data_IF_098161281227
#
_entry.id   IF_098161281227
#
_cell.length_a   1.000
_cell.length_b   1.000
_cell.length_c   1.000
_cell.angle_alpha   90.00
_cell.angle_beta   90.00
_cell.angle_gamma   90.00
#
_symmetry.space_group_name_H-M   'P 1'
#
loop_
_entity.id
_entity.type
_entity.pdbx_description
1 polymer ?
#
# COMPACT_ATOMS: atom_id res chain seq x y z
N UNK A 1 0.19 -8.23 -30.86
CA UNK A 1 -0.46 -7.40 -29.72
C UNK A 1 -0.28 -8.47 -28.43
N UNK A 2 0.67 -7.58 -27.63
CA UNK A 2 0.42 -8.85 -25.91
C UNK A 2 -0.76 -9.31 -25.80
N UNK A 3 -1.21 -10.03 -25.25
CA UNK A 3 -2.49 -10.38 -24.32
C UNK A 3 -2.53 -9.54 -23.09
N UNK A 4 -3.77 -8.59 -22.72
CA UNK A 4 -3.57 -8.21 -21.52
C UNK A 4 -3.92 -9.23 -20.68
N UNK A 5 -2.98 -9.20 -19.47
CA UNK A 5 -2.94 -10.28 -18.06
C UNK A 5 -3.96 -9.94 -17.37
N UNK A 6 -4.37 -10.74 -17.17
CA UNK A 6 -5.31 -10.73 -15.74
C UNK A 6 -5.10 -10.71 -14.33
N UNK A 7 -5.75 -9.59 -13.10
CA UNK A 7 -5.20 -9.74 -12.01
C UNK A 7 -4.66 -10.94 -11.16
N UNK A 8 -4.78 -11.85 -11.49
CA UNK A 8 -4.71 -12.74 -11.03
C UNK A 8 -3.01 -13.18 -11.81
N UNK A 9 -2.62 -13.20 -12.91
CA UNK A 9 -1.93 -13.45 -13.21
C UNK A 9 -0.52 -12.13 -12.85
N UNK A 10 -1.04 -11.05 -12.86
CA UNK A 10 -0.21 -10.01 -12.50
C UNK A 10 0.13 -10.08 -10.78
N UNK A 11 -1.10 -10.58 -9.90
CA UNK A 11 -0.93 -11.02 -8.25
C UNK A 11 0.83 -12.23 -8.75
N UNK A 12 0.45 -13.02 -9.31
CA UNK A 12 1.62 -13.85 -9.39
C UNK A 12 3.02 -13.71 -9.54
N UNK A 13 2.88 -12.72 -10.81
CA UNK A 13 4.27 -11.59 -11.00
C UNK A 13 4.68 -11.03 -9.78
N UNK A 14 3.92 -10.06 -8.85
CA UNK A 14 4.33 -9.49 -7.80
C UNK A 14 4.46 -9.94 -6.57
N UNK A 15 4.09 -11.47 -6.30
CA UNK A 15 4.49 -12.12 -5.33
C UNK A 15 5.83 -13.26 -5.85
N UNK A 16 6.07 -13.30 -6.82
CA UNK A 16 7.03 -14.21 -7.06
C UNK A 16 8.40 -13.51 -6.39
N UNK A 17 9.68 -14.64 -6.31
CA UNK A 17 10.95 -14.61 -5.83
C UNK A 17 12.22 -13.94 -6.79
N UNK A 18 11.56 -14.45 -8.29
CA UNK A 18 12.34 -13.42 -9.44
C UNK A 18 11.78 -12.40 -9.58
N UNK A 19 10.93 -11.38 -9.10
CA UNK A 19 10.37 -10.25 -9.46
C UNK A 19 11.39 -9.20 -8.83
N UNK A 20 11.88 -8.18 -9.33
CA UNK A 20 13.00 -7.49 -8.81
C UNK A 20 13.10 -7.10 -7.70
N UNK A 21 13.93 -6.41 -7.03
CA UNK A 21 13.94 -6.74 -5.36
C UNK A 21 14.89 -5.22 -4.68
N UNK A 22 14.51 -4.17 -4.00
CA UNK A 22 15.10 -3.23 -3.62
C UNK A 22 16.46 -3.17 -3.68
N UNK A 23 17.26 -4.42 -3.26
CA UNK A 23 18.67 -4.27 -2.78
C UNK A 23 19.46 -4.31 -4.48
N UNK A 24 18.18 -4.50 -5.54
CA UNK A 24 19.13 -5.00 -7.00
C UNK A 24 19.04 -3.61 -7.49
N UNK A 25 17.69 -2.71 -7.33
CA UNK A 25 17.93 -1.79 -7.94
C UNK A 25 18.96 -0.55 -7.06
N UNK A 26 19.01 -0.55 -5.81
CA UNK A 26 19.97 0.14 -5.45
C UNK A 26 21.38 -0.15 -5.51
N UNK A 27 21.80 -1.58 -5.94
CA UNK A 27 23.38 -2.22 -6.48
C UNK A 27 23.09 -1.20 -7.95
N UNK A 28 22.10 -1.11 -8.48
CA UNK A 28 22.46 -1.04 -9.97
C UNK A 28 22.11 0.12 -10.38
N UNK A 29 21.46 1.38 -9.76
CA UNK A 29 20.80 2.69 -9.96
C UNK A 29 21.28 3.56 -9.22
N UNK A 30 22.26 3.38 -8.20
CA UNK A 30 23.15 3.84 -7.43
C UNK A 30 24.46 4.03 -7.26
N UNK A 31 24.95 4.95 -6.68
CA UNK A 31 26.93 4.86 -6.81
C UNK A 31 26.46 5.22 -4.64
N UNK A 32 27.59 4.75 -4.36
CA UNK A 32 28.18 5.18 -3.23
C UNK A 32 27.11 5.19 -1.93
N UNK A 33 26.43 4.15 -1.67
CA UNK A 33 25.13 3.53 -0.75
C UNK A 33 25.77 3.44 0.98
N UNK A 34 25.66 4.24 1.41
CA UNK A 34 25.81 4.03 3.06
C UNK A 34 24.80 3.53 3.21
N UNK A 35 24.80 2.65 4.22
CA UNK A 35 23.49 1.87 4.70
C UNK A 35 23.07 2.83 6.54
N UNK A 36 22.05 2.87 6.88
CA UNK A 36 21.88 3.51 8.36
C UNK A 36 22.78 3.19 9.63
N UNK A 37 23.14 2.15 9.50
CA UNK A 37 23.91 1.71 10.71
C UNK A 37 25.52 2.17 10.06
N UNK A 38 25.74 2.19 9.04
CA UNK A 38 27.52 2.90 9.29
C UNK A 38 26.95 4.34 9.42
N UNK A 39 25.54 5.33 9.37
CA UNK A 39 25.61 6.82 9.99
C UNK A 39 25.60 6.93 11.37
N UNK A 40 25.30 6.32 12.24
CA UNK A 40 25.82 6.14 13.72
C UNK A 40 25.73 5.36 14.36
N UNK A 41 26.54 5.94 15.02
CA UNK A 41 27.54 5.84 16.27
C UNK A 41 26.49 4.72 17.44
N UNK A 42 25.14 5.33 17.33
CA UNK A 42 24.43 4.74 18.44
C UNK A 42 22.49 4.81 17.69
N UNK A 43 22.02 3.47 18.59
CA UNK A 43 21.24 3.05 18.32
C UNK A 43 20.12 4.04 18.30
N UNK A 44 19.29 4.49 17.06
CA UNK A 44 18.58 5.74 17.44
C UNK A 44 16.88 5.42 18.05
N UNK A 45 16.33 6.34 18.73
CA UNK A 45 15.22 6.10 19.03
C UNK A 45 14.53 6.94 19.39
N UNK A 46 13.16 6.91 19.71
CA UNK A 46 12.07 7.43 18.97
C UNK A 46 10.98 8.07 20.87
N UNK A 47 10.36 9.01 20.73
CA UNK A 47 9.24 9.04 21.85
C UNK A 47 8.13 8.81 21.45
N UNK A 48 7.60 8.13 22.65
CA UNK A 48 6.26 7.36 22.06
C UNK A 48 5.44 8.53 22.44
N UNK A 49 3.93 8.57 22.71
CA UNK A 49 2.95 9.31 23.35
C UNK A 49 2.82 9.05 24.24
N UNK A 50 2.78 8.01 24.88
CA UNK A 50 2.57 7.81 26.55
C UNK A 50 4.50 8.04 27.11
N UNK A 51 5.13 9.07 26.57
CA UNK A 51 6.62 9.20 27.41
C UNK A 51 7.42 8.00 27.29
N UNK A 52 6.95 6.74 26.33
CA UNK A 52 8.05 6.21 26.61
C UNK A 52 9.27 5.97 25.65
N UNK A 53 10.63 5.63 26.15
CA UNK A 53 11.54 5.57 25.12
C UNK A 53 11.00 4.21 23.75
N UNK A 54 11.19 3.95 22.38
CA UNK A 54 11.18 3.55 21.94
C UNK A 54 12.79 2.92 21.28
N UNK A 55 13.50 2.22 21.60
CA UNK A 55 14.98 1.72 20.88
C UNK A 55 14.70 1.19 19.58
N UNK A 56 15.09 1.51 18.54
CA UNK A 56 15.26 0.79 17.01
C UNK A 56 16.51 0.13 16.85
N UNK A 57 16.05 -0.73 16.25
CA UNK A 57 16.79 -1.81 15.61
C UNK A 57 16.73 -2.10 14.38
N UNK A 58 17.82 -2.89 14.12
CA UNK A 58 17.76 -2.96 12.43
C UNK A 58 16.51 -3.84 11.64
N UNK A 59 15.64 -3.55 11.06
CA UNK A 59 14.52 -4.70 10.18
C UNK A 59 15.34 -5.23 9.25
N UNK A 60 15.26 -6.26 9.12
CA UNK A 60 15.88 -6.98 7.97
C UNK A 60 14.58 -6.98 6.85
N UNK A 61 13.44 -6.51 6.48
CA UNK A 61 13.24 -6.26 5.40
C UNK A 61 12.85 -4.80 5.34
N UNK A 62 13.93 -4.05 5.91
CA UNK A 62 13.84 -2.98 5.21
C UNK A 62 15.19 -2.24 5.37
N UNK A 63 15.98 -1.74 4.07
CA UNK A 63 16.78 -0.90 3.37
C UNK A 63 16.77 0.56 4.00
N UNK A 64 17.70 0.72 4.30
CA UNK A 64 17.57 2.21 4.95
C UNK A 64 19.11 3.14 4.56
N UNK A 65 19.25 4.31 4.13
CA UNK A 65 20.12 4.57 4.08
C UNK A 65 20.42 6.11 3.21
N UNK A 66 21.20 6.46 2.78
CA UNK A 66 22.19 7.60 2.10
C UNK A 66 23.15 6.90 0.31
N UNK A 67 22.85 7.58 -0.64
CA UNK A 67 23.48 7.24 -1.36
C UNK A 67 23.40 8.14 -2.55
N UNK A 68 24.19 8.18 -3.61
CA UNK A 68 24.14 8.99 -4.82
C UNK A 68 23.27 8.83 -6.34
N UNK A 69 22.31 9.55 -6.46
CA UNK A 69 21.38 8.95 -7.41
C UNK A 69 22.01 10.23 -9.19
N UNK A 70 22.42 9.67 -10.16
CA UNK A 70 23.28 10.40 -10.98
C UNK A 70 23.73 11.58 -10.55
N UNK A 71 24.76 11.37 -9.41
CA UNK A 71 25.75 12.40 -8.41
C UNK A 71 25.14 13.33 -7.97
N UNK A 72 24.15 13.03 -7.64
CA UNK A 72 23.03 13.68 -6.22
C UNK A 72 22.97 12.99 -5.20
N UNK A 73 22.99 13.68 -3.58
CA UNK A 73 22.97 12.49 -3.26
C UNK A 73 21.19 12.74 -2.83
N UNK A 74 20.76 11.04 -2.44
CA UNK A 74 19.56 10.95 -2.13
C UNK A 74 19.39 10.52 -0.48
N UNK A 75 18.62 10.37 0.33
CA UNK A 75 17.77 9.04 1.21
C UNK A 75 17.03 8.42 0.21
N UNK A 76 17.06 7.06 0.68
CA UNK A 76 17.07 5.84 0.55
C UNK A 76 15.68 5.06 2.02
N UNK A 77 14.44 4.49 1.07
CA UNK A 77 13.48 3.97 2.66
C UNK A 77 13.36 3.08 1.09
N UNK A 78 13.74 1.65 1.71
CA UNK A 78 13.59 0.49 0.71
C UNK A 78 12.58 -0.86 1.50
N UNK A 79 11.44 -1.05 1.32
CA UNK A 79 11.05 -2.40 1.51
C UNK A 79 11.49 -3.64 0.99
N UNK A 80 11.89 -4.58 1.44
CA UNK A 80 12.52 -5.97 0.64
C UNK A 80 11.66 -7.28 1.07
N UNK A 81 10.90 -8.26 0.40
CA UNK A 81 10.57 -9.00 0.25
C UNK A 81 11.43 -10.01 0.12
N UNK A 82 11.30 -11.20 0.56
CA UNK A 82 12.99 -12.34 0.24
C UNK A 82 12.84 -12.90 -1.28
N UNK A 83 14.13 -13.67 -2.18
CA UNK A 83 14.10 -13.89 -3.12
C UNK A 83 14.27 -15.20 -3.06
N UNK A 84 14.49 -16.02 -2.27
CA UNK A 84 13.52 -17.51 -2.30
C UNK A 84 12.62 -17.90 -0.88
N UNK A 85 12.70 -19.30 -1.21
CA UNK A 85 12.12 -19.25 0.15
C UNK A 85 12.50 -19.89 1.40
N UNK A 86 13.91 -20.22 0.90
CA UNK A 86 14.96 -20.30 1.91
C UNK A 86 15.19 -18.73 2.98
N UNK A 87 15.22 -17.89 1.90
CA UNK A 87 15.02 -16.65 3.00
C UNK A 87 14.08 -16.07 3.24
N UNK A 88 13.09 -16.45 3.83
CA UNK A 88 11.74 -16.23 3.94
C UNK A 88 11.66 -15.65 5.64
N UNK A 89 12.60 -16.37 6.65
CA UNK A 89 12.30 -16.44 7.94
C UNK A 89 13.79 -15.33 7.90
N UNK A 90 14.48 -15.18 7.29
CA UNK A 90 15.38 -14.30 7.47
C UNK A 90 14.99 -12.68 7.14
N UNK A 91 14.19 -12.31 5.94
CA UNK A 91 13.65 -11.16 5.75
C UNK A 91 12.38 -10.81 6.51
N UNK A 92 12.12 -11.60 7.74
CA UNK A 92 10.01 -11.65 8.18
C UNK A 92 9.50 -11.83 7.26
N UNK A 93 9.37 -12.93 6.18
CA UNK A 93 8.40 -13.19 5.47
C UNK A 93 8.38 -11.69 4.30
N UNK A 94 8.84 -10.58 4.44
CA UNK A 94 8.59 -9.52 3.87
C UNK A 94 7.72 -8.87 4.77
N UNK A 95 7.62 -9.05 5.93
CA UNK A 95 6.93 -8.56 6.98
C UNK A 95 7.35 -7.21 7.69
N UNK A 96 7.20 -5.57 7.21
CA UNK A 96 7.74 -4.96 7.69
C UNK A 96 7.82 -4.94 9.57
N UNK A 97 8.45 -4.49 10.04
CA UNK A 97 8.37 -4.82 11.87
C UNK A 97 8.44 -3.11 12.06
N UNK A 98 8.10 -3.21 13.48
CA UNK A 98 7.79 -1.90 14.06
C UNK A 98 9.07 -0.64 14.07
N UNK A 99 10.36 -1.44 14.06
CA UNK A 99 11.64 -1.03 13.95
C UNK A 99 12.00 -0.31 12.60
N UNK A 100 11.19 -1.00 11.74
CA UNK A 100 12.03 -0.85 10.10
C UNK A 100 10.78 0.76 10.06
N UNK A 101 9.33 1.13 10.64
CA UNK A 101 8.89 2.43 10.72
C UNK A 101 9.56 3.48 11.03
N UNK A 102 10.17 2.76 12.22
CA UNK A 102 10.42 3.87 13.23
C UNK A 102 12.34 4.34 12.52
N UNK A 103 12.79 3.54 11.86
CA UNK A 103 13.98 3.68 11.35
C UNK A 103 13.57 4.62 10.21
N UNK A 104 12.39 4.52 9.23
CA UNK A 104 11.90 5.11 8.28
C UNK A 104 11.88 6.68 8.57
N UNK A 105 11.00 6.75 9.63
CA UNK A 105 10.53 8.30 10.19
C UNK A 105 11.96 9.03 10.67
N UNK A 106 13.12 8.38 11.46
CA UNK A 106 14.79 9.18 11.30
C UNK A 106 14.68 9.44 10.20
N UNK A 107 14.96 8.45 8.66
CA UNK A 107 15.36 9.00 7.90
C UNK A 107 14.78 9.82 7.19
N UNK A 108 13.15 10.06 7.01
CA UNK A 108 12.20 11.47 6.50
C UNK A 108 12.84 12.87 7.39
N UNK A 109 13.34 12.63 8.73
CA UNK A 109 13.81 13.91 9.36
C UNK A 109 15.21 14.03 9.07
N UNK A 110 16.16 13.06 8.82
CA UNK A 110 17.69 12.92 8.29
C UNK A 110 17.13 14.14 6.60
N UNK A 111 16.49 13.26 5.83
CA UNK A 111 16.40 13.85 4.39
C UNK A 111 15.69 15.11 4.16
N UNK A 112 14.65 15.41 5.18
CA UNK A 112 14.37 17.10 5.35
C UNK A 112 15.64 17.98 6.09
N UNK A 113 16.32 17.31 6.82
CA UNK A 113 17.35 18.29 7.39
C UNK A 113 18.56 18.55 6.77
N UNK A 114 18.83 17.35 5.70
CA UNK A 114 19.95 17.74 4.73
C UNK A 114 19.05 18.33 3.18
N UNK A 115 18.00 18.49 3.43
CA UNK A 115 17.53 19.05 1.91
C UNK A 115 17.57 17.81 0.40
N UNK A 116 18.23 16.39 1.42
CA UNK A 116 17.97 15.42 0.24
C UNK A 116 16.46 14.97 -0.11
N UNK A 117 16.85 14.29 -2.00
CA UNK A 117 15.17 13.77 -2.31
C UNK A 117 15.16 12.66 -1.69
N UNK A 118 13.91 12.44 -1.26
CA UNK A 118 13.32 10.94 -0.57
C UNK A 118 12.97 9.86 -1.90
N UNK A 119 13.79 8.65 -1.50
CA UNK A 119 13.26 8.15 -2.57
C UNK A 119 13.10 6.47 -1.74
N UNK A 120 11.35 6.14 -1.74
CA UNK A 120 11.07 5.14 -1.32
C UNK A 120 10.61 4.22 -2.29
N UNK A 121 11.12 2.56 -2.05
CA UNK A 121 10.47 1.20 -3.09
C UNK A 121 9.70 0.40 -2.06
N UNK A 122 8.51 0.28 -2.43
CA UNK A 122 7.53 -0.10 -1.63
C UNK A 122 7.88 -1.78 -2.55
N UNK A 123 7.79 -2.43 -1.47
CA UNK A 123 7.93 -4.13 -1.41
C UNK A 123 7.78 -4.83 -0.19
N UNK A 124 6.64 -5.09 0.38
CA UNK A 124 5.99 -5.56 1.44
C UNK A 124 5.01 -6.18 1.32
N UNK A 125 4.69 -7.26 2.03
CA UNK A 125 3.13 -8.23 2.30
C UNK A 125 2.25 -7.34 3.27
N UNK A 126 2.68 -6.86 4.25
CA UNK A 126 2.45 -5.70 4.80
C UNK A 126 2.94 -5.11 6.74
N UNK A 127 2.41 -4.14 7.71
CA UNK A 127 2.95 -4.53 8.51
C UNK A 127 3.36 -5.64 8.87
N UNK A 128 4.07 -5.99 9.93
CA UNK A 128 4.45 -7.35 10.80
C UNK A 128 3.31 -7.50 11.96
N UNK A 129 2.03 -8.01 12.27
CA UNK A 129 1.37 -8.32 12.96
C UNK A 129 1.53 -9.15 14.06
N UNK A 130 2.75 -9.14 14.66
CA UNK A 130 3.05 -9.95 15.94
C UNK A 130 3.27 -9.45 16.92
N UNK A 131 3.37 -9.77 18.46
CA UNK A 131 3.08 -9.28 19.41
C UNK A 131 4.13 -8.72 19.53
N UNK A 132 5.58 -8.80 19.50
CA UNK A 132 6.42 -7.70 19.64
C UNK A 132 6.91 -6.46 18.56
N UNK A 133 5.84 -6.63 17.22
CA UNK A 133 5.93 -5.27 16.72
C UNK A 133 4.78 -4.50 17.34
N UNK A 134 3.51 -5.15 18.01
CA UNK A 134 2.98 -4.35 18.92
C UNK A 134 3.22 -3.62 19.69
N UNK A 135 3.99 -4.30 20.86
CA UNK A 135 4.73 -3.83 21.85
C UNK A 135 5.07 -2.62 21.74
N UNK A 136 6.04 -2.42 20.63
CA UNK A 136 6.99 -1.26 19.87
C UNK A 136 5.87 -0.52 19.07
N UNK A 137 4.34 -0.16 19.14
CA UNK A 137 3.20 0.29 18.76
C UNK A 137 3.82 0.41 16.92
N UNK A 138 3.59 -0.16 16.70
CA UNK A 138 3.52 -0.82 14.95
C UNK A 138 2.52 0.33 14.07
N UNK A 139 1.32 0.04 14.85
CA UNK A 139 0.33 0.94 14.08
C UNK A 139 0.64 2.17 14.66
N UNK A 140 1.29 2.51 15.28
CA UNK A 140 1.57 4.17 15.74
C UNK A 140 2.63 4.73 15.01
N UNK A 141 3.44 3.99 14.85
CA UNK A 141 4.66 3.88 13.54
C UNK A 141 4.32 4.51 12.67
N UNK A 142 3.64 3.59 11.82
CA UNK A 142 3.06 3.38 10.58
C UNK A 142 2.14 4.48 10.49
N UNK A 143 0.96 5.04 11.28
CA UNK A 143 0.55 6.54 11.12
C UNK A 143 1.52 7.58 11.06
N UNK A 144 2.70 7.58 11.62
CA UNK A 144 3.49 8.82 11.84
C UNK A 144 4.12 8.84 10.76
N UNK A 145 4.71 7.39 10.43
CA UNK A 145 5.03 7.40 8.59
C UNK A 145 4.20 8.28 7.91
N UNK A 146 3.12 8.20 7.57
CA UNK A 146 2.04 8.78 6.97
C UNK A 146 2.13 10.25 7.14
N UNK A 147 1.66 10.75 8.12
CA UNK A 147 2.21 11.78 8.37
C UNK A 147 2.85 12.69 8.52
N UNK A 148 4.49 11.80 8.48
CA UNK A 148 5.33 12.54 7.99
C UNK A 148 5.45 12.95 6.47
N UNK A 149 5.66 11.80 5.80
CA UNK A 149 5.48 11.74 4.20
C UNK A 149 4.79 12.94 3.81
N UNK A 150 3.00 13.32 4.36
CA UNK A 150 2.22 14.22 3.94
C UNK A 150 2.99 15.60 4.53
N UNK A 151 3.78 15.91 5.42
CA UNK A 151 4.31 17.21 5.78
C UNK A 151 5.52 17.20 5.55
N UNK A 152 6.67 16.46 4.36
CA UNK A 152 8.04 16.25 4.40
C UNK A 152 8.22 17.83 3.68
N UNK A 153 9.07 18.38 4.23
CA UNK A 153 9.25 19.84 3.59
C UNK A 153 10.69 19.39 2.76
N UNK A 154 10.98 18.21 1.96
CA UNK A 154 11.75 18.18 0.49
C UNK A 154 11.60 16.87 -0.06
N UNK A 155 11.74 16.60 -1.63
CA UNK A 155 11.07 16.09 -2.57
C UNK A 155 10.91 14.72 -2.03
N UNK A 156 9.92 14.13 -2.88
CA UNK A 156 9.97 12.72 -2.33
C UNK A 156 9.39 11.83 -3.23
N UNK A 157 10.07 11.16 -3.78
CA UNK A 157 9.57 9.57 -4.91
C UNK A 157 9.28 8.23 -4.26
N UNK A 158 7.58 7.67 -4.49
CA UNK A 158 7.69 6.41 -4.41
C UNK A 158 7.41 5.37 -5.02
N UNK A 159 8.11 4.47 -5.17
CA UNK A 159 7.76 3.20 -6.32
C UNK A 159 7.41 1.94 -6.07
N UNK A 160 6.13 1.26 -6.12
CA UNK A 160 5.43 -0.01 -5.73
C UNK A 160 6.44 -0.54 -6.80
N UNK A 161 7.54 -1.54 -6.01
CA UNK A 161 7.81 -2.55 -7.27
C UNK A 161 7.56 -4.20 -7.03
N UNK A 162 6.62 -3.93 -5.95
CA UNK A 162 6.41 -5.98 -6.10
C UNK A 162 4.56 -6.05 -5.84
N UNK A 163 4.82 -6.14 -4.23
CA UNK A 163 3.45 -5.96 -3.42
C UNK A 163 3.67 -4.68 -2.51
N UNK A 164 2.24 -4.57 -2.77
CA UNK A 164 1.93 -2.76 -2.07
C UNK A 164 1.02 -3.31 -0.64
N UNK A 165 1.61 -4.13 0.18
CA UNK A 165 0.77 -4.72 1.28
C UNK A 165 -0.03 -3.63 2.65
N UNK A 166 -1.31 -3.60 2.23
CA UNK A 166 -1.91 -2.46 3.31
C UNK A 166 -1.15 -1.61 3.89
N UNK A 167 -1.39 -1.22 5.54
CA UNK A 167 -0.95 0.20 6.06
C UNK A 167 0.66 0.39 6.21
N UNK A 168 1.37 -1.45 5.79
CA UNK A 168 2.49 -1.09 5.64
C UNK A 168 3.13 -0.78 4.29
N UNK A 169 2.75 -0.74 3.49
CA UNK A 169 2.74 -0.11 1.51
C UNK A 169 2.65 1.99 1.89
N UNK A 170 1.75 1.47 2.48
CA UNK A 170 0.92 3.30 2.44
C UNK A 170 1.75 4.38 3.53
N UNK A 171 2.43 3.67 4.76
CA UNK A 171 3.04 4.08 5.31
C UNK A 171 4.51 5.28 4.64
N UNK A 172 4.80 4.50 3.16
CA UNK A 172 6.19 5.15 2.44
C UNK A 172 5.71 5.65 1.52
N UNK A 173 4.05 5.48 0.54
CA UNK A 173 3.94 5.74 -0.99
C UNK A 173 3.25 6.94 -0.53
N UNK A 174 3.40 7.89 0.21
CA UNK A 174 2.34 9.40 0.20
C UNK A 174 3.18 10.26 -0.16
N UNK A 175 4.14 10.34 -1.28
CA UNK A 175 5.02 11.15 -2.00
C UNK A 175 4.91 12.13 -3.33
N UNK A 176 5.64 13.11 -3.51
CA UNK A 176 5.06 14.38 -4.51
C UNK A 176 4.62 13.43 -5.70
N UNK A 177 5.47 12.05 -6.29
CA UNK A 177 5.75 11.61 -7.00
C UNK A 177 5.23 10.03 -6.96
N UNK A 178 4.51 9.33 -7.23
CA UNK A 178 4.15 7.89 -7.07
C UNK A 178 4.15 6.84 -8.43
N UNK A 179 4.64 6.17 -8.05
CA UNK A 179 4.75 5.62 -9.20
C UNK A 179 4.78 3.93 -9.56
N UNK A 180 4.19 3.03 -10.06
CA UNK A 180 3.88 1.64 -9.75
C UNK A 180 4.82 1.04 -10.75
N UNK A 181 5.41 -0.25 -10.94
CA UNK A 181 5.53 -1.66 -11.97
C UNK A 181 4.73 -2.01 -12.41
N UNK A 182 4.21 -2.29 -13.47
CA UNK A 182 2.99 -3.25 -14.15
C UNK A 182 2.68 -4.44 -13.60
N UNK A 183 3.61 -4.66 -13.11
CA UNK A 183 3.33 -6.46 -12.69
C UNK A 183 3.64 -6.27 -11.23
N UNK A 184 3.31 -5.33 -10.65
CA UNK A 184 3.12 -5.04 -9.25
C UNK A 184 1.81 -4.68 -8.75
N UNK A 185 1.10 -5.14 -7.42
CA UNK A 185 -0.17 -5.18 -6.93
C UNK A 185 0.23 -3.81 -5.33
N UNK A 186 -0.82 -3.60 -5.32
CA UNK A 186 -1.33 -2.42 -3.98
C UNK A 186 -2.82 -2.83 -3.58
N UNK A 187 -2.85 -3.26 -2.83
CA UNK A 187 -4.01 -3.43 -2.06
C UNK A 187 -4.09 -3.30 -0.37
N UNK A 188 -5.46 -3.52 0.18
CA UNK A 188 -5.47 -3.07 1.55
C UNK A 188 -5.30 -4.22 2.42
N UNK A 189 -5.61 -5.34 1.55
CA UNK A 189 -5.20 -6.70 2.07
C UNK A 189 -5.32 -7.96 1.07
N UNK A 190 -4.46 -9.05 1.59
CA UNK A 190 -3.99 -10.04 0.31
C UNK A 190 -5.17 -10.64 0.17
N UNK A 191 -5.26 -11.22 -1.24
CA UNK A 191 -6.32 -11.32 -1.85
C UNK A 191 -7.09 -13.07 -0.96
N UNK A 192 -5.79 -13.62 -0.60
CA UNK A 192 -6.59 -14.80 0.20
C UNK A 192 -6.94 -14.38 1.38
N UNK A 193 -6.55 -13.32 2.41
CA UNK A 193 -7.35 -13.17 3.25
C UNK A 193 -8.89 -12.28 3.03
N UNK A 194 -9.01 -11.30 1.45
CA UNK A 194 -10.29 -11.13 1.39
C UNK A 194 -11.27 -12.36 1.04
N UNK A 195 -10.50 -13.88 0.33
CA UNK A 195 -11.26 -14.54 0.24
C UNK A 195 -11.63 -15.11 1.31
N UNK A 196 -10.93 -15.35 2.34
CA UNK A 196 -11.87 -15.88 3.83
C UNK A 196 -12.79 -15.33 4.39
N UNK A 197 -12.46 -13.66 4.26
CA UNK A 197 -13.58 -13.11 4.67
C UNK A 197 -15.03 -12.93 4.22
N UNK A 198 -14.87 -13.24 2.90
CA UNK A 198 -16.22 -12.45 1.75
C UNK A 198 -16.75 -14.41 1.59
N UNK A 199 -15.93 -14.81 1.63
CA UNK A 199 -16.32 -16.47 0.72
C UNK A 199 -16.61 -17.35 1.85
N UNK A 200 -15.73 -17.13 2.42
CA UNK A 200 -14.96 -18.44 3.90
C UNK A 200 -15.10 -19.69 3.46
N UNK A 201 -14.02 -19.51 2.61
CA UNK A 201 -13.01 -20.40 1.63
C UNK A 201 -12.24 -19.73 0.90
N UNK A 202 -10.89 -20.50 0.84
CA UNK A 202 -9.47 -19.63 0.47
C UNK A 202 -9.19 -21.08 -0.80
N UNK A 203 -9.91 -21.26 -2.03
CA UNK A 203 -9.59 -20.86 -3.23
C UNK A 203 -9.28 -20.47 -4.15
N UNK A 204 -8.47 -21.27 -5.61
CA UNK A 204 -7.96 -20.38 -6.57
C UNK A 204 -9.39 -19.62 -7.20
N UNK A 205 -10.40 -20.06 -7.23
CA UNK A 205 -11.94 -19.04 -7.86
C UNK A 205 -12.49 -18.08 -6.77
N UNK A 206 -12.19 -18.06 -5.57
CA UNK A 206 -12.46 -17.29 -4.25
C UNK A 206 -11.26 -16.50 -3.94
N UNK A 207 -10.19 -16.62 -4.81
CA UNK A 207 -8.71 -15.34 -4.68
C UNK A 207 -8.90 -14.98 -6.46
N UNK A 208 -9.44 -15.43 -7.45
CA UNK A 208 -9.60 -15.05 -8.55
C UNK A 208 -10.96 -13.67 -8.01
N UNK A 209 -11.83 -14.08 -7.23
CA UNK A 209 -13.24 -13.26 -7.02
C UNK A 209 -12.58 -12.16 -6.28
N UNK A 210 -11.86 -12.49 -5.36
CA UNK A 210 -11.38 -11.51 -4.71
C UNK A 210 -10.60 -10.15 -5.10
N UNK A 211 -9.37 -10.71 -6.26
CA UNK A 211 -8.85 -9.62 -6.76
C UNK A 211 -9.92 -8.96 -8.00
N UNK A 212 -10.60 -9.79 -8.39
CA UNK A 212 -11.63 -8.36 -8.94
C UNK A 212 -12.28 -7.66 -8.44
N UNK A 213 -12.48 -8.15 -7.16
CA UNK A 213 -13.11 -6.53 -6.11
C UNK A 213 -11.83 -5.72 -5.32
N UNK A 214 -11.18 -6.33 -5.43
CA UNK A 214 -10.11 -5.49 -4.93
C UNK A 214 -9.38 -4.28 -5.70
N UNK A 215 -9.44 -4.88 -7.08
CA UNK A 215 -8.80 -4.21 -8.25
C UNK A 215 -7.31 -3.67 -7.89
N UNK A 216 -6.21 -4.47 -7.70
CA UNK A 216 -5.16 -4.30 -6.70
C UNK A 216 -3.82 -3.78 -8.20
N UNK A 217 -4.49 -3.61 -9.37
CA UNK A 217 -2.92 -3.67 -10.77
C UNK A 217 -3.29 -2.20 -10.60
N UNK A 218 -2.04 -1.83 -11.22
CA UNK A 218 -1.34 -0.69 -11.34
C UNK A 218 -2.29 0.21 -12.76
N UNK A 219 -2.96 -0.64 -13.06
CA UNK A 219 -4.08 0.36 -14.40
C UNK A 219 -5.21 0.75 -13.54
N UNK A 220 -5.68 0.04 -12.10
CA UNK A 220 -6.74 0.25 -11.18
C UNK A 220 -6.16 1.81 -10.19
N UNK A 221 -4.74 1.63 -9.94
CA UNK A 221 -4.47 2.36 -8.98
C UNK A 221 -4.31 3.84 -9.91
N UNK A 222 -3.83 4.10 -10.98
CA UNK A 222 -4.13 5.16 -12.07
C UNK A 222 -5.61 5.88 -12.10
N UNK A 223 -6.13 4.77 -12.47
CA UNK A 223 -7.54 4.74 -12.13
C UNK A 223 -8.47 5.71 -11.18
N UNK A 224 -7.82 5.39 -10.20
CA UNK A 224 -8.31 5.78 -8.65
C UNK A 224 -7.67 7.40 -8.13
N UNK A 225 -6.28 7.65 -8.82
CA UNK A 225 -5.64 8.83 -8.73
C UNK A 225 -4.57 8.16 -7.63
N UNK A 226 -4.54 7.16 -7.22
CA UNK A 226 -3.33 6.59 -5.83
C UNK A 226 -2.04 6.88 -6.40
N UNK A 227 -1.69 6.44 -7.97
CA UNK A 227 -0.70 6.69 -8.65
C UNK A 227 -0.80 7.22 -10.13
N UNK A 228 0.79 8.47 -9.94
CA UNK A 228 0.91 9.46 -10.78
C UNK A 228 1.08 8.56 -12.40
N UNK A 229 2.09 7.77 -12.34
CA UNK A 229 2.10 6.64 -13.71
C UNK A 229 2.59 5.32 -13.46
N UNK A 230 2.37 4.37 -14.44
CA UNK A 230 2.41 2.51 -14.80
C UNK A 230 4.28 2.90 -15.27
N UNK A 231 5.04 2.49 -14.62
CA UNK A 231 6.37 2.20 -14.66
C UNK A 231 6.08 0.82 -15.50
N UNK A 232 6.63 0.78 -17.06
CA UNK A 232 6.81 -0.43 -17.93
C UNK A 232 7.53 -1.39 -17.44
N UNK A 233 7.39 -2.91 -17.82
CA UNK A 233 7.77 -3.63 -16.54
C UNK A 233 7.36 -5.27 -18.30
N UNK A 234 8.62 -5.76 -18.49
CA UNK A 234 8.60 -6.86 -19.35
C UNK A 234 8.06 -7.91 -18.49
N UNK A 235 7.06 -8.96 -19.29
CA UNK A 235 7.21 -10.35 -18.70
C UNK A 235 8.61 -10.65 -17.79
N UNK A 236 8.15 -11.40 -16.55
CA UNK A 236 8.91 -11.85 -15.88
C UNK A 236 9.87 -12.98 -16.25
N UNK A 237 9.58 -13.73 -17.24
CA UNK A 237 10.47 -14.63 -17.97
C UNK A 237 10.90 -14.38 -19.25
N UNK A 238 11.42 -13.27 -19.24
CA UNK A 238 11.93 -12.30 -20.32
C UNK A 238 13.40 -12.35 -20.02
N UNK A 239 14.12 -13.12 -20.82
CA UNK A 239 15.69 -12.96 -20.30
C UNK A 239 16.29 -11.53 -20.19
N UNK A 240 15.85 -10.39 -20.51
CA UNK A 240 16.65 -9.48 -20.21
C UNK A 240 15.38 -8.18 -19.45
N UNK A 241 14.52 -9.01 -18.84
CA UNK A 241 13.49 -8.46 -17.62
C UNK A 241 14.34 -7.53 -16.52
N UNK A 242 15.30 -7.93 -15.89
CA UNK A 242 15.96 -7.13 -14.89
C UNK A 242 16.87 -5.67 -15.60
N UNK A 243 17.25 -6.34 -16.60
CA UNK A 243 17.87 -4.96 -17.60
C UNK A 243 16.96 -4.11 -17.99
N UNK A 244 15.59 -4.56 -18.33
CA UNK A 244 14.50 -3.43 -19.19
C UNK A 244 13.75 -3.19 -17.92
N UNK A 245 14.05 -3.55 -17.03
CA UNK A 245 12.97 -2.72 -16.00
C UNK A 245 14.13 -1.63 -15.56
N UNK A 246 15.22 -2.33 -14.94
CA UNK A 246 16.14 -1.04 -14.58
C UNK A 246 16.54 0.04 -15.25
N UNK A 247 16.36 0.21 -16.57
CA UNK A 247 16.35 0.96 -17.64
C UNK A 247 15.16 1.68 -17.35
N UNK A 248 13.69 1.26 -17.09
CA UNK A 248 12.40 1.62 -17.28
C UNK A 248 12.53 2.58 -15.98
N UNK A 249 12.62 2.05 -15.08
CA UNK A 249 12.62 2.17 -13.92
C UNK A 249 13.61 3.95 -13.35
N UNK A 250 15.04 3.42 -13.77
CA UNK A 250 16.10 4.95 -13.89
C UNK A 250 15.48 5.62 -15.19
N UNK A 251 14.89 5.92 -16.15
CA UNK A 251 14.11 6.47 -17.07
C UNK A 251 13.12 7.55 -16.28
N UNK A 252 12.35 7.23 -15.42
CA UNK A 252 11.38 7.32 -14.91
C UNK A 252 11.87 8.32 -13.37
N UNK A 253 13.10 7.94 -12.90
CA UNK A 253 13.52 8.26 -11.61
C UNK A 253 13.97 9.79 -12.23
N UNK A 254 15.05 9.54 -13.16
CA UNK A 254 15.42 10.32 -13.83
C UNK A 254 14.46 11.80 -14.01
N UNK A 255 13.53 11.35 -14.67
CA UNK A 255 12.06 12.74 -15.20
C UNK A 255 11.77 13.21 -13.96
N UNK A 256 11.44 12.15 -12.82
CA UNK A 256 10.84 12.53 -11.52
C UNK A 256 11.61 13.53 -10.67
N UNK A 257 12.96 13.81 -10.89
CA UNK A 257 13.98 14.19 -10.03
C UNK A 257 13.80 15.41 -10.63
N UNK A 258 13.96 15.01 -12.22
CA UNK A 258 14.57 16.79 -12.62
C UNK A 258 13.16 17.44 -12.96
N UNK A 259 11.72 17.02 -13.10
CA UNK A 259 10.56 18.08 -12.83
C UNK A 259 10.09 18.28 -11.19
N UNK A 260 10.62 17.59 -10.31
CA UNK A 260 10.93 17.98 -8.92
C UNK A 260 11.68 18.95 -8.57
N UNK A 261 12.89 19.09 -8.84
CA UNK A 261 13.90 19.93 -8.87
C UNK A 261 13.37 21.50 -9.32
N UNK A 262 12.95 21.81 -10.43
CA UNK A 262 12.00 22.74 -10.91
C UNK A 262 11.05 23.64 -10.01
N UNK A 263 10.40 22.80 -9.14
CA UNK A 263 8.88 23.37 -8.40
C UNK A 263 9.92 23.80 -7.02
N UNK A 264 8.98 24.73 -6.40
CA UNK A 264 9.14 24.97 -5.03
C UNK A 264 8.08 23.67 -3.92
N UNK A 265 8.45 23.75 -2.54
CA UNK A 265 8.40 22.69 -2.21
C UNK A 265 6.57 22.84 -1.55
N UNK A 266 6.16 24.29 -1.68
CA UNK A 266 5.22 24.45 -0.70
C UNK A 266 3.79 24.13 -2.12
N UNK A 267 4.57 24.58 -3.27
CA UNK A 267 4.24 24.00 -4.29
C UNK A 267 3.04 22.35 -4.48
N UNK A 268 4.43 21.48 -4.21
CA UNK A 268 4.61 20.30 -4.53
C UNK A 268 4.00 19.48 -3.00
N UNK A 269 3.49 20.12 -2.24
CA UNK A 269 2.83 19.88 -0.89
C UNK A 269 1.85 19.93 -0.80
N UNK A 270 1.18 21.40 -1.74
CA UNK A 270 -0.13 21.26 -2.11
C UNK A 270 -0.99 20.51 -3.57
N UNK A 271 0.11 20.68 -4.07
CA UNK A 271 0.03 19.73 -5.60
C UNK A 271 -0.53 18.19 -4.97
N UNK A 272 -0.01 17.89 -3.94
CA UNK A 272 0.31 16.07 -2.98
C UNK A 272 -1.01 16.28 -2.38
N UNK A 273 -1.39 17.28 -1.37
CA UNK A 273 -2.94 17.20 -0.80
C UNK A 273 -3.80 17.19 -1.40
N UNK A 274 -4.36 18.08 -2.53
CA UNK A 274 -5.03 18.57 -3.77
C UNK A 274 -5.03 16.64 -4.54
N UNK A 275 -3.82 16.29 -4.79
CA UNK A 275 -4.16 14.91 -5.14
C UNK A 275 -4.81 13.45 -4.40
N UNK A 276 -4.96 13.60 -2.85
CA UNK A 276 -4.78 12.68 -2.10
C UNK A 276 -6.59 12.95 -1.69
N UNK A 277 -6.90 14.60 -1.86
CA UNK A 277 -8.22 14.75 -1.60
C UNK A 277 -9.06 14.31 -2.83
N UNK A 278 -8.59 13.47 -4.26
CA UNK A 278 -8.90 13.72 -5.76
C UNK A 278 -8.95 12.09 -5.25
N UNK A 279 -8.18 10.94 -4.91
CA UNK A 279 -8.32 9.76 -4.82
C UNK A 279 -9.49 9.42 -4.34
N UNK A 280 -10.00 7.75 -5.20
CA UNK A 280 -11.17 7.53 -5.58
C UNK A 280 -12.55 8.27 -5.95
N UNK A 281 -12.18 9.76 -6.30
CA UNK A 281 -13.37 10.48 -6.20
C UNK A 281 -13.66 10.29 -8.14
N UNK A 282 -13.90 8.94 -8.38
CA UNK A 282 -14.48 8.32 -9.82
C UNK A 282 -15.19 9.52 -10.51
N UNK A 283 -15.63 10.55 -11.80
CA UNK A 283 -16.32 11.11 -12.04
C UNK A 283 -17.62 10.89 -12.39
N UNK A 284 -17.64 9.65 -12.60
CA UNK A 284 -18.85 8.91 -12.77
C UNK A 284 -18.55 7.39 -12.14
N UNK A 285 -19.88 7.39 -11.30
CA UNK A 285 -20.19 6.13 -10.51
C UNK A 285 -19.73 5.00 -11.59
N UNK A 286 -18.31 4.32 -12.02
CA UNK A 286 -18.27 3.32 -12.78
C UNK A 286 -18.75 2.16 -12.28
N UNK A 287 -19.57 1.23 -13.73
CA UNK A 287 -20.93 0.34 -12.88
C UNK A 287 -19.76 -0.44 -12.33
N UNK A 288 -18.54 -0.95 -11.58
CA UNK A 288 -17.53 -1.83 -10.92
C UNK A 288 -18.86 -2.43 -9.60
N UNK A 289 -20.07 -1.20 -8.58
CA UNK A 289 -20.78 -2.02 -8.40
C UNK A 289 -22.14 -2.59 -8.85
N UNK A 290 -22.20 -2.50 -9.87
CA UNK A 290 -23.44 -3.08 -10.69
C UNK A 290 -22.47 -4.59 -11.14
N UNK A 291 -21.24 -4.67 -11.76
CA UNK A 291 -20.90 -5.76 -11.98
C UNK A 291 -20.58 -6.53 -10.49
N UNK A 292 -20.33 -5.92 -9.55
CA UNK A 292 -20.02 -6.26 -8.43
C UNK A 292 -21.02 -7.51 -8.11
N UNK A 293 -22.44 -6.73 -8.04
CA UNK A 293 -23.57 -7.10 -8.07
C UNK A 293 -23.86 -7.73 -8.77
N UNK A 294 -23.96 -8.44 -10.01
CA UNK A 294 -23.59 -9.42 -10.70
C UNK A 294 -23.31 -10.47 -10.60
N UNK A 295 -21.79 -9.79 -10.04
CA UNK A 295 -21.14 -11.24 -10.29
C UNK A 295 -21.05 -11.98 -8.53
N UNK A 296 -21.67 -10.79 -7.26
CA UNK A 296 -22.30 -11.50 -6.37
C UNK A 296 -23.11 -12.54 -6.36
N UNK A 297 -23.97 -11.99 -7.04
CA UNK A 297 -25.67 -12.40 -7.46
C UNK A 297 -25.31 -14.11 -8.71
N UNK A 298 -24.10 -14.49 -9.49
CA UNK A 298 -23.50 -15.29 -9.85
C UNK A 298 -22.94 -16.02 -8.89
N UNK A 299 -22.16 -15.79 -7.83
CA UNK A 299 -21.51 -16.68 -6.84
C UNK A 299 -22.68 -16.87 -5.64
N UNK A 300 -23.48 -16.01 -5.55
CA UNK A 300 -24.52 -16.37 -4.78
C UNK A 300 -25.61 -17.71 -4.79
N UNK A 301 -25.44 -17.99 -6.55
CA UNK A 301 -26.38 -18.76 -7.54
C UNK A 301 -25.39 -20.25 -7.59
N UNK A 302 -23.80 -19.47 -7.05
CA UNK A 302 -22.93 -21.27 -7.27
C UNK A 302 -22.87 -21.57 -5.83
N UNK A 303 -22.38 -21.05 -4.77
CA UNK A 303 -22.47 -21.11 -3.63
C UNK A 303 -23.88 -21.54 -2.48
N UNK A 304 -24.69 -22.23 -3.24
CA UNK A 304 -25.99 -23.02 -2.08
C UNK A 304 -25.30 -24.39 -2.05
N UNK A 305 -24.35 -24.43 -0.49
CA UNK A 305 -24.82 -25.54 0.42
C UNK A 305 -25.72 -25.17 1.27
N UNK A 306 -26.17 -26.46 1.46
CA UNK A 306 -28.02 -26.51 2.32
C UNK A 306 -27.60 -25.46 3.78
N UNK A 307 -28.76 -24.56 3.63
CA UNK A 307 -29.09 -23.49 4.74
C UNK A 307 -28.00 -23.47 6.03
N UNK A 308 -27.91 -22.60 6.50
CA UNK A 308 -27.41 -22.92 7.82
C UNK A 308 -28.42 -21.60 8.27
N UNK A 309 -29.27 -21.80 9.30
CA UNK A 309 -30.03 -20.92 9.85
C UNK A 309 -29.31 -20.31 11.19
N UNK A 310 -27.76 -19.60 10.78
CA UNK A 310 -27.76 -18.73 11.93
C UNK A 310 -28.28 -16.92 11.45
N UNK A 311 -29.36 -16.63 12.72
CA UNK A 311 -29.68 -15.50 12.63
C UNK A 311 -28.14 -14.01 12.52
N UNK A 312 -27.09 -14.64 12.99
CA UNK A 312 -26.24 -13.73 12.86
C UNK A 312 -25.60 -13.43 10.95
N UNK A 313 -25.33 -14.49 10.56
CA UNK A 313 -25.00 -14.36 9.58
C UNK A 313 -26.39 -13.82 8.42
N UNK A 314 -27.41 -13.89 8.89
CA UNK A 314 -28.47 -12.95 8.36
C UNK A 314 -27.88 -11.91 8.15
N UNK A 315 -28.40 -10.99 9.60
CA UNK A 315 -27.98 -9.91 9.99
C UNK A 315 -26.30 -9.58 9.07
N UNK A 316 -25.31 -9.85 9.10
CA UNK A 316 -24.23 -9.48 8.38
C UNK A 316 -24.56 -9.07 6.65
N UNK A 317 -25.75 -9.89 6.59
CA UNK A 317 -25.75 -9.88 5.01
C UNK A 317 -26.29 -8.94 4.79
N UNK A 318 -27.31 -8.24 5.55
CA UNK A 318 -28.12 -7.29 5.54
C UNK A 318 -27.30 -5.83 5.65
N UNK A 319 -26.29 -5.81 6.16
CA UNK A 319 -25.47 -4.96 6.36
C UNK A 319 -24.48 -4.80 5.82
N UNK A 320 -23.55 -5.76 4.31
CA UNK A 320 -22.71 -6.03 3.82
C UNK A 320 -23.16 -5.49 1.98
N UNK A 321 -24.31 -5.90 2.33
CA UNK A 321 -25.02 -6.27 0.76
C UNK A 321 -26.35 -5.06 0.23
N UNK A 322 -27.01 -4.20 1.65
CA UNK A 322 -28.51 -3.66 1.70
C UNK A 322 -29.27 -4.90 1.37
N UNK A 323 -30.36 -4.54 1.69
CA UNK A 323 -31.76 -4.95 1.31
C UNK A 323 -32.26 -4.39 -0.01
N UNK A 324 -32.17 -5.38 -0.86
CA UNK A 324 -32.53 -5.06 -2.41
C UNK A 324 -34.34 -4.41 -2.65
N UNK A 325 -34.56 -4.08 -1.27
CA UNK A 325 -35.99 -3.91 -1.77
C UNK A 325 -35.76 -2.66 -0.29
N UNK A 326 -34.78 -2.28 -0.32
CA UNK A 326 -35.25 -0.71 0.36
C UNK A 326 -35.58 0.42 -0.66
N UNK A 327 -36.40 0.90 -0.39
CA UNK A 327 -37.18 2.46 -1.29
C UNK A 327 -36.29 3.27 -0.60
N UNK A 328 -36.47 4.53 -0.89
CA UNK A 328 -36.12 5.52 -0.23
C UNK A 328 -37.07 6.10 1.03
N UNK A 329 -37.98 5.57 0.80
CA UNK A 329 -39.29 6.10 1.37
C UNK A 329 -39.37 5.18 2.92
N UNK A 330 -38.42 3.85 2.83
CA UNK A 330 -38.44 2.77 4.48
C UNK A 330 -37.94 3.14 5.12
N UNK A 331 -36.52 3.76 5.03
CA UNK A 331 -35.67 3.91 6.17
C UNK A 331 -36.56 4.84 6.99
N UNK A 332 -36.08 4.15 8.04
CA UNK A 332 -36.80 4.23 9.59
C UNK A 332 -35.66 5.31 10.30
N UNK A 333 -36.37 6.71 10.48
CA UNK A 333 -36.02 7.89 10.87
C UNK A 333 -35.99 7.34 12.59
N UNK A 334 -35.11 6.89 13.42
CA UNK A 334 -35.14 7.04 14.96
C UNK A 334 -34.99 8.57 15.31
N UNK A 335 -36.29 9.08 16.28
CA UNK A 335 -36.25 10.11 16.90
C UNK A 335 -35.98 10.01 18.59
N UNK A 336 -35.32 11.07 19.28
CA UNK A 336 -35.24 11.10 20.41
C UNK A 336 -36.41 11.21 21.12
N UNK A 337 -36.64 11.15 22.61
CA UNK A 337 -37.76 11.47 23.86
C UNK A 337 -38.54 12.83 23.53
N UNK A 338 -37.37 13.92 23.03
CA UNK A 338 -38.08 14.93 22.43
C UNK A 338 -38.34 15.10 20.82
N UNK A 339 -38.79 14.18 20.47
CA UNK A 339 -39.16 13.73 18.66
C UNK A 339 -38.18 14.64 17.55
N UNK A 340 -37.29 14.91 18.56
CA UNK A 340 -36.00 15.30 16.93
C UNK A 340 -35.32 14.14 16.24
N UNK A 341 -34.81 14.28 15.41
CA UNK A 341 -34.53 13.10 14.10
C UNK A 341 -33.15 12.92 14.87
N UNK A 342 -32.51 12.02 15.29
CA UNK A 342 -31.11 11.34 15.88
C UNK A 342 -30.62 10.89 14.82
N UNK A 343 -31.54 9.84 13.59
CA UNK A 343 -30.59 8.92 12.96
C UNK A 343 -31.24 9.18 11.42
N UNK A 344 -30.61 9.74 10.38
CA UNK A 344 -30.88 9.60 9.03
C UNK A 344 -30.27 8.31 8.29
N UNK A 345 -30.79 7.11 7.72
CA UNK A 345 -30.10 6.47 7.03
C UNK A 345 -29.67 4.87 7.92
N UNK A 346 -29.67 3.73 6.42
CA UNK A 346 -29.82 2.46 7.12
C UNK A 346 -28.27 1.97 7.94
N UNK A 347 -28.32 2.33 9.33
CA UNK A 347 -27.28 2.03 10.62
C UNK A 347 -25.91 1.53 9.89
N UNK A 348 -25.48 2.86 9.66
CA UNK A 348 -23.84 3.26 10.33
C UNK A 348 -23.72 3.41 11.64
N UNK A 349 -22.70 2.31 11.85
CA UNK A 349 -22.03 2.38 13.66
C UNK A 349 -20.76 3.19 12.94
N UNK A 350 -21.04 4.53 13.86
CA UNK A 350 -20.06 5.66 14.54
C UNK A 350 -20.99 5.97 15.95
N UNK A 351 -20.32 5.53 17.09
CA UNK A 351 -20.42 6.29 18.23
C UNK A 351 -20.40 7.75 18.33
N UNK A 352 -21.45 8.15 19.12
CA UNK A 352 -21.44 9.49 19.08
C UNK A 352 -20.78 9.69 20.38
N UNK A 353 -19.93 11.05 20.03
CA UNK A 353 -19.59 11.50 21.58
C UNK A 353 -21.06 12.50 21.75
#
# INVERSE_FOLDING_TARGET
>A
MLRKMTAREIYRCATAYHKIKSRQIIEALYTDFTSWEGLLDFAPTLRAPNGSTISLTKDPAMIIGVAQFQGTDVAIIAQQTPQSAQERSAYNYGLTQADGYGLALCMMDYAEKYGLTLHTFIDTVGGDPFAASAAKLQSWLIARCQARMLSLQTRSIATIIGQGGSGGAIALQLAHRRYMLALSTYSVIAPEGCAAILFRQVTEDTIAAALEILQPTAEHMVQYGIIDAIIAEPPLEDPHYLATTLDSLSAMLTRATTELASAAIDALQQELQDKIARCGRIAEPQPWYRRGRRFAKRLWNFSRPAVTTDPHIADIRRHVFGNSDCTPQACNTVKDADGNVVRHGCGHLFPAE
#
